data_IF_180352390298
#
_entry.id   IF_180352390298
#
_cell.length_a   1.000
_cell.length_b   1.000
_cell.length_c   1.000
_cell.angle_alpha   90.00
_cell.angle_beta   90.00
_cell.angle_gamma   90.00
#
_symmetry.space_group_name_H-M   'P 1'
#
loop_
_entity.id
_entity.type
_entity.pdbx_description
1 polymer ?
#
# COMPACT_ATOMS: atom_id res chain seq x y z
N UNK A 1 -28.08 -11.84 -22.38
CA UNK A 1 -28.11 -11.80 -21.17
C UNK A 1 -28.58 -10.69 -20.51
N UNK A 2 -28.91 -10.89 -19.58
CA UNK A 2 -29.54 -9.31 -19.16
C UNK A 2 -28.42 -9.24 -17.90
N UNK A 3 -27.48 -7.98 -17.91
CA UNK A 3 -26.05 -8.19 -16.76
C UNK A 3 -26.73 -8.10 -15.42
N UNK A 4 -26.24 -8.73 -14.55
CA UNK A 4 -26.98 -8.75 -13.20
C UNK A 4 -26.45 -7.52 -12.21
N UNK A 5 -26.54 -6.20 -12.75
CA UNK A 5 -25.90 -4.84 -12.47
C UNK A 5 -26.12 -4.52 -11.18
N UNK A 6 -26.83 -5.20 -10.55
CA UNK A 6 -27.33 -5.21 -8.94
C UNK A 6 -26.40 -6.09 -7.96
N UNK A 7 -25.79 -7.13 -8.32
CA UNK A 7 -24.84 -7.83 -7.86
C UNK A 7 -23.03 -7.54 -8.19
N UNK A 8 -23.15 -6.83 -9.65
CA UNK A 8 -22.12 -6.79 -9.95
C UNK A 8 -21.54 -5.04 -9.15
N UNK A 9 -22.51 -3.81 -9.26
CA UNK A 9 -22.50 -3.03 -8.04
C UNK A 9 -22.15 -3.18 -6.78
N UNK A 10 -22.86 -4.18 -6.29
CA UNK A 10 -22.85 -4.20 -4.66
C UNK A 10 -21.37 -4.96 -4.09
N UNK A 11 -20.72 -5.68 -5.05
CA UNK A 11 -19.82 -6.33 -5.25
C UNK A 11 -18.57 -5.46 -5.11
N UNK A 12 -18.84 -4.47 -6.44
CA UNK A 12 -17.72 -3.55 -6.18
C UNK A 12 -17.95 -2.71 -5.10
N UNK A 13 -18.63 -2.41 -4.39
CA UNK A 13 -19.04 -1.07 -3.25
C UNK A 13 -18.29 -1.94 -1.98
N UNK A 14 -18.57 -3.42 -2.15
CA UNK A 14 -17.97 -4.27 -0.94
C UNK A 14 -16.34 -4.26 -0.71
N UNK A 15 -15.31 -4.32 -2.50
CA UNK A 15 -14.88 -4.91 -3.09
C UNK A 15 -13.85 -3.30 -2.29
N UNK A 16 -14.34 -2.31 -2.65
CA UNK A 16 -13.77 -0.55 -2.18
C UNK A 16 -13.74 -0.67 -0.91
N UNK A 17 -14.52 -0.63 -0.33
CA UNK A 17 -14.77 -0.66 1.58
C UNK A 17 -13.99 -1.71 1.93
N UNK A 18 -13.35 -3.03 1.32
CA UNK A 18 -12.67 -3.84 2.12
C UNK A 18 -11.35 -3.20 1.54
N UNK A 19 -10.56 -2.98 0.53
CA UNK A 19 -9.82 -2.37 -0.24
C UNK A 19 -8.74 -0.88 0.89
N UNK A 20 -10.23 0.06 1.09
CA UNK A 20 -9.81 0.96 1.71
C UNK A 20 -9.34 0.53 3.03
N UNK A 21 -10.13 0.39 4.06
CA UNK A 21 -10.15 -0.77 5.37
C UNK A 21 -8.89 -0.68 5.69
N UNK A 22 -8.52 -1.88 4.63
CA UNK A 22 -6.82 -2.71 4.34
C UNK A 22 -5.70 -1.65 4.58
N UNK A 23 -5.76 -0.43 3.10
CA UNK A 23 -4.99 0.24 3.28
C UNK A 23 -5.17 1.14 4.29
N UNK A 24 -5.94 1.43 4.83
CA UNK A 24 -6.26 2.45 6.12
C UNK A 24 -5.41 2.29 7.05
N UNK A 25 -5.47 0.77 7.44
CA UNK A 25 -4.80 -0.05 8.44
C UNK A 25 -3.38 -0.42 7.83
N UNK A 26 -2.84 -0.29 6.63
CA UNK A 26 -1.80 -0.22 6.37
C UNK A 26 -0.61 1.26 6.80
N UNK A 27 -1.31 1.94 6.44
CA UNK A 27 -0.84 3.48 6.59
C UNK A 27 -0.39 3.85 8.16
N UNK A 28 -1.85 3.07 8.98
CA UNK A 28 -1.64 3.30 10.76
C UNK A 28 -0.69 2.79 11.01
N UNK A 29 -0.34 1.17 10.61
CA UNK A 29 0.75 0.95 10.83
C UNK A 29 2.50 1.70 10.87
N UNK A 30 2.25 2.08 9.30
CA UNK A 30 3.11 3.09 8.93
C UNK A 30 3.66 4.54 9.89
N UNK A 31 2.32 4.71 10.43
CA UNK A 31 2.65 6.11 11.20
C UNK A 31 2.79 5.24 12.94
N UNK A 32 2.27 4.34 13.10
CA UNK A 32 2.76 3.83 14.38
C UNK A 32 4.36 3.61 14.64
N UNK A 33 4.85 2.98 13.65
CA UNK A 33 6.73 2.68 13.37
C UNK A 33 7.17 4.14 13.23
N UNK A 34 6.54 5.32 12.64
CA UNK A 34 7.41 6.46 12.63
C UNK A 34 7.16 6.96 14.27
N UNK A 35 6.40 6.70 15.24
CA UNK A 35 5.93 7.29 16.17
C UNK A 35 6.76 6.48 17.56
N UNK A 36 6.63 5.26 17.30
CA UNK A 36 7.84 4.67 18.21
C UNK A 36 9.08 4.88 17.78
N UNK A 37 9.76 4.88 16.29
CA UNK A 37 11.13 5.46 16.25
C UNK A 37 11.22 7.21 16.96
N UNK A 38 10.37 8.06 16.41
CA UNK A 38 10.22 8.89 17.30
C UNK A 38 10.89 9.38 18.88
N UNK A 39 9.80 8.49 19.56
CA UNK A 39 10.42 7.82 20.83
C UNK A 39 11.74 7.05 21.68
N UNK A 40 12.03 6.50 20.27
CA UNK A 40 13.42 6.15 20.32
C UNK A 40 14.02 6.89 20.30
N UNK A 41 14.25 8.20 19.58
CA UNK A 41 14.64 9.39 19.14
C UNK A 41 14.78 10.61 21.05
N UNK A 42 14.11 10.63 20.89
CA UNK A 42 13.66 11.50 22.67
C UNK A 42 14.16 10.19 23.65
N UNK A 43 14.36 9.02 24.00
CA UNK A 43 15.42 8.50 24.72
C UNK A 43 16.50 8.54 24.80
N UNK A 44 17.26 8.18 23.30
CA UNK A 44 18.33 9.00 22.89
C UNK A 44 19.06 10.28 23.67
N UNK A 45 18.21 11.37 23.38
CA UNK A 45 18.52 12.16 23.77
C UNK A 45 18.57 12.28 25.39
N UNK A 46 17.66 11.92 26.42
CA UNK A 46 17.86 11.50 27.39
C UNK A 46 18.40 10.99 27.85
N UNK A 47 19.45 9.98 27.29
CA UNK A 47 20.61 9.54 27.38
C UNK A 47 21.74 10.54 27.37
N UNK A 48 21.69 11.26 26.46
CA UNK A 48 22.70 12.04 26.30
C UNK A 48 22.74 13.13 27.38
N UNK A 49 21.70 13.91 28.20
CA UNK A 49 21.88 14.60 29.06
C UNK A 49 22.16 13.61 30.46
N UNK A 50 21.84 12.69 30.28
CA UNK A 50 22.62 11.30 31.64
C UNK A 50 23.74 11.26 31.34
N UNK A 51 24.19 12.33 30.54
CA UNK A 51 26.24 11.92 30.25
C UNK A 51 26.34 10.49 29.43
N UNK A 52 25.87 10.07 29.11
CA UNK A 52 26.00 8.72 28.21
C UNK A 52 26.30 9.49 26.97
N UNK A 53 27.27 8.84 26.25
CA UNK A 53 27.55 9.04 24.70
C UNK A 53 26.90 9.04 23.45
N UNK A 54 26.28 9.91 22.62
CA UNK A 54 25.37 9.21 21.59
C UNK A 54 26.23 8.28 20.58
N UNK A 55 25.67 7.52 20.28
CA UNK A 55 26.24 6.53 19.17
C UNK A 55 25.44 6.85 18.04
N UNK A 56 26.62 7.71 16.91
CA UNK A 56 26.23 7.95 15.50
C UNK A 56 25.76 7.22 14.77
N UNK A 57 26.43 5.38 14.46
CA UNK A 57 25.70 4.77 13.99
C UNK A 57 24.11 4.48 14.70
N UNK A 58 24.12 4.31 15.78
CA UNK A 58 22.11 4.12 16.11
C UNK A 58 21.84 4.85 15.54
N UNK A 59 22.05 6.39 15.64
CA UNK A 59 21.26 7.73 15.31
C UNK A 59 20.74 7.33 13.77
N UNK A 60 22.38 7.13 13.10
CA UNK A 60 22.04 7.04 11.43
C UNK A 60 21.00 5.89 11.22
N UNK A 61 21.11 4.64 11.75
CA UNK A 61 20.17 3.58 11.47
C UNK A 61 18.54 3.85 11.99
N UNK A 62 18.23 4.62 12.50
CA UNK A 62 17.20 5.27 13.45
C UNK A 62 16.64 6.21 12.13
N UNK A 63 17.45 7.10 11.92
CA UNK A 63 17.02 7.86 10.54
C UNK A 63 16.69 7.39 9.31
N UNK A 64 17.35 6.01 8.93
CA UNK A 64 17.47 5.30 7.87
C UNK A 64 16.01 4.54 8.27
N UNK A 65 15.35 3.86 9.21
CA UNK A 65 14.45 3.78 9.48
C UNK A 65 13.42 4.31 9.09
N UNK A 66 13.10 5.67 9.57
CA UNK A 66 12.31 6.60 9.54
C UNK A 66 11.94 7.10 8.21
N UNK A 67 13.20 7.36 7.61
CA UNK A 67 12.92 7.56 6.45
C UNK A 67 12.48 5.98 5.11
N UNK A 68 13.02 4.90 5.32
CA UNK A 68 12.06 3.77 5.06
C UNK A 68 10.25 3.76 5.43
N UNK A 69 10.15 3.99 6.65
CA UNK A 69 8.71 4.27 6.44
C UNK A 69 7.80 5.13 5.78
N UNK A 70 8.36 6.25 5.75
CA UNK A 70 7.86 7.57 4.80
C UNK A 70 7.37 7.35 3.13
N UNK A 71 9.29 6.60 2.92
CA UNK A 71 8.62 6.03 1.57
C UNK A 71 7.73 4.42 1.27
N UNK A 72 7.32 4.18 2.28
CA UNK A 72 6.42 3.13 2.41
C UNK A 72 4.79 3.99 2.44
N UNK A 73 4.83 4.62 3.12
CA UNK A 73 3.94 5.21 3.23
C UNK A 73 3.68 5.67 1.90
N UNK A 74 4.52 6.89 1.25
CA UNK A 74 4.33 7.54 -0.45
C UNK A 74 3.57 6.46 -1.12
N UNK A 75 4.63 5.51 -0.79
CA UNK A 75 4.28 4.33 -2.01
C UNK A 75 2.71 3.56 -1.70
N UNK A 76 2.18 3.51 -0.14
CA UNK A 76 0.39 3.12 -0.11
C UNK A 76 -0.36 4.32 -0.56
N UNK A 77 0.06 5.45 -0.45
CA UNK A 77 -0.94 6.76 -0.61
C UNK A 77 -0.85 6.79 -2.39
N UNK A 78 0.29 6.70 -3.24
CA UNK A 78 0.30 6.08 -4.37
C UNK A 78 -0.83 5.50 -4.86
N UNK A 79 -0.75 4.05 -4.21
CA UNK A 79 -1.10 2.95 -5.10
C UNK A 79 -2.85 3.43 -4.41
N UNK A 80 -3.00 3.52 -3.40
CA UNK A 80 -4.27 4.46 -2.99
C UNK A 80 -5.36 5.43 -3.77
N UNK A 81 -4.63 6.44 -4.13
CA UNK A 81 -4.59 7.49 -5.12
C UNK A 81 -4.99 7.11 -6.55
N UNK A 82 -4.14 6.03 -7.00
CA UNK A 82 -4.40 5.25 -8.22
C UNK A 82 -5.60 4.40 -8.40
N UNK A 83 -6.02 3.54 -6.68
CA UNK A 83 -7.12 3.09 -6.84
C UNK A 83 -8.38 3.52 -6.74
N UNK A 84 -8.46 4.81 -5.98
CA UNK A 84 -9.61 5.53 -5.69
C UNK A 84 -9.80 6.63 -7.01
N UNK A 85 -9.11 6.98 -8.22
CA UNK A 85 -9.06 7.29 -10.01
C UNK A 85 -9.68 6.10 -10.58
N UNK A 86 -9.50 5.20 -10.24
CA UNK A 86 -10.04 3.68 -11.34
C UNK A 86 -11.04 3.53 -11.56
N UNK A 87 -12.42 4.11 -10.65
CA UNK A 87 -13.97 4.50 -11.08
C UNK A 87 -14.00 5.73 -11.82
N UNK A 88 -13.38 6.37 -11.89
CA UNK A 88 -13.23 7.46 -12.51
C UNK A 88 -13.62 7.53 -13.73
N UNK A 89 -13.02 6.33 -14.58
CA UNK A 89 -12.62 6.32 -16.22
C UNK A 89 -13.72 5.07 -16.25
N UNK A 90 -14.98 5.23 -16.63
CA UNK A 90 -16.12 4.26 -17.39
C UNK A 90 -15.82 3.29 -17.93
N UNK A 91 -14.55 3.63 -19.09
CA UNK A 91 -14.38 2.48 -20.00
C UNK A 91 -13.16 2.90 -20.62
N UNK A 92 -11.92 1.93 -20.49
CA UNK A 92 -10.70 2.81 -20.81
C UNK A 92 -9.81 1.12 -21.37
N UNK A 93 -8.86 1.72 -22.18
CA UNK A 93 -8.13 0.82 -23.00
C UNK A 93 -7.05 0.65 -21.60
N UNK A 94 -7.16 -0.49 -20.90
CA UNK A 94 -6.04 -1.48 -19.81
C UNK A 94 -5.12 -1.89 -20.68
N UNK A 95 -4.00 -2.34 -20.12
CA UNK A 95 -2.98 -3.40 -20.40
C UNK A 95 -3.00 -4.15 -18.87
N UNK A 96 -3.44 -5.60 -19.33
CA UNK A 96 -3.78 -6.73 -18.85
C UNK A 96 -2.64 -6.78 -17.44
N UNK A 97 -1.18 -6.84 -17.86
CA UNK A 97 -0.50 -7.29 -17.15
C UNK A 97 0.05 -6.16 -16.34
N UNK A 98 0.05 -4.89 -15.89
CA UNK A 98 -0.41 -3.73 -15.28
C UNK A 98 -1.57 -3.25 -14.37
N UNK A 99 -2.30 -4.16 -14.55
CA UNK A 99 -3.37 -4.36 -14.19
C UNK A 99 -3.38 -5.43 -12.79
N UNK A 100 -3.16 -6.42 -13.91
CA UNK A 100 -3.12 -7.67 -12.80
C UNK A 100 -1.73 -7.08 -11.61
N UNK A 101 -1.20 -6.99 -12.13
CA UNK A 101 0.26 -6.76 -11.30
C UNK A 101 0.12 -5.34 -10.13
N UNK A 102 -0.89 -4.46 -10.44
CA UNK A 102 -1.70 -3.23 -9.60
C UNK A 102 -2.75 -4.05 -8.65
N UNK A 103 -3.65 -5.38 -9.11
CA UNK A 103 -4.65 -6.12 -8.48
C UNK A 103 -3.44 -6.45 -7.62
N UNK A 104 -2.33 -7.13 -7.71
CA UNK A 104 -1.25 -7.85 -6.81
C UNK A 104 -1.04 -7.06 -5.21
N UNK A 105 -0.77 -5.85 -5.63
CA UNK A 105 -0.33 -4.68 -5.41
C UNK A 105 -1.11 -4.57 -3.84
N UNK A 106 -2.42 -4.02 -4.58
CA UNK A 106 -3.53 -4.15 -3.60
C UNK A 106 -4.32 -5.12 -2.78
N UNK A 107 -3.72 -5.86 -3.15
CA UNK A 107 -4.44 -7.41 -2.34
C UNK A 107 -3.02 -7.81 -1.80
N UNK A 108 -2.02 -7.89 -1.58
CA UNK A 108 -0.50 -8.23 -0.71
C UNK A 108 -1.20 -8.50 0.68
N UNK A 109 -1.67 -7.16 0.95
CA UNK A 109 -1.75 -6.88 3.01
C UNK A 109 -2.56 -8.35 3.17
N UNK A 110 -3.64 -8.58 2.25
CA UNK A 110 -4.71 -9.37 2.67
C UNK A 110 -4.19 -10.77 2.20
N UNK A 111 -3.10 -11.04 1.27
CA UNK A 111 -2.80 -12.27 1.13
C UNK A 111 -1.58 -12.55 2.11
N UNK A 112 -0.94 -11.61 2.40
CA UNK A 112 0.04 -12.26 3.54
C UNK A 112 -0.71 -12.73 4.90
N UNK A 113 -1.71 -11.63 5.03
CA UNK A 113 -2.43 -11.94 6.34
C UNK A 113 -2.76 -13.47 6.44
N UNK A 114 -3.01 -14.31 5.40
CA UNK A 114 -3.25 -15.55 5.08
C UNK A 114 -1.99 -16.78 4.68
N UNK A 115 -0.59 -16.12 4.84
CA UNK A 115 0.04 -16.45 4.39
C UNK A 115 0.12 -16.66 2.85
N UNK A 116 -0.09 -16.04 1.99
CA UNK A 116 -0.59 -16.32 0.34
C UNK A 116 0.94 -15.09 -0.34
N UNK A 117 1.36 -15.57 -1.14
CA UNK A 117 1.71 -14.57 -2.18
C UNK A 117 1.58 -15.19 -3.44
N UNK A 118 1.07 -13.62 -3.77
CA UNK A 118 0.76 -13.86 -5.52
C UNK A 118 1.42 -13.56 -6.26
N UNK A 119 1.89 -13.72 -7.75
CA UNK A 119 2.54 -13.20 -8.87
C UNK A 119 2.50 -13.80 -9.93
N UNK A 120 2.15 -11.99 -10.72
CA UNK A 120 1.70 -12.20 -12.03
C UNK A 120 2.98 -12.11 -12.85
N UNK A 121 3.15 -13.40 -13.95
CA UNK A 121 3.92 -12.84 -15.09
C UNK A 121 3.36 -12.79 -16.29
N UNK A 122 3.60 -11.63 -16.85
CA UNK A 122 3.04 -10.61 -18.26
C UNK A 122 3.40 -11.67 -19.13
N UNK A 123 3.09 -11.94 -20.18
CA UNK A 123 3.47 -12.44 -21.50
C UNK A 123 4.36 -11.32 -22.05
N UNK A 124 4.94 -11.35 -23.27
CA UNK A 124 6.44 -10.61 -23.77
C UNK A 124 5.49 -9.57 -24.15
N UNK A 125 3.96 -9.97 -24.97
CA UNK A 125 3.35 -8.74 -26.05
C UNK A 125 2.39 -8.62 -25.31
N UNK A 126 2.42 -7.31 -24.80
CA UNK A 126 1.64 -6.41 -24.10
C UNK A 126 -0.09 -6.97 -24.51
N UNK A 127 -1.06 -7.15 -23.56
CA UNK A 127 -2.17 -7.55 -24.28
C UNK A 127 -3.01 -6.38 -23.51
N UNK A 128 -3.69 -5.57 -24.47
CA UNK A 128 -4.44 -3.90 -23.88
C UNK A 128 -6.06 -4.59 -24.36
N UNK A 129 -7.26 -4.17 -23.46
CA UNK A 129 -8.93 -4.45 -23.57
C UNK A 129 -8.95 -3.13 -23.27
N UNK A 130 -10.74 -3.22 -24.33
CA UNK A 130 -11.23 -1.93 -23.81
C UNK A 130 -11.90 -2.49 -22.71
N UNK A 131 -12.00 -1.65 -21.18
CA UNK A 131 -12.72 -2.81 -20.12
C UNK A 131 -12.84 -1.55 -19.38
N UNK A 132 -14.03 -1.67 -18.15
CA UNK A 132 -14.57 -1.35 -16.94
C UNK A 132 -13.09 -1.90 -16.35
N UNK A 133 -12.26 -1.22 -15.69
CA UNK A 133 -10.93 -1.64 -14.92
C UNK A 133 -11.38 -2.36 -13.64
N UNK A 134 -12.72 -1.49 -13.13
CA UNK A 134 -13.08 -1.77 -11.47
C UNK A 134 -14.61 -1.55 -11.36
#
# INVERSE_FOLDING_TARGET
MNPQWDIIGSEGFKFMGKMNASISHEIKNVLAIINENAGLLEDFMLMVEKGVPLDSERLKKLADKIQSQIQRADRIVKNMNTFAHSVDKTKGNVELGELLSFMTVLSQRLAAMKELTFSVVPPPDPITITTHPF
#
